data_IF_855806074932
#
_entry.id   IF_855806074932
#
_cell.length_a   1.000
_cell.length_b   1.000
_cell.length_c   1.000
_cell.angle_alpha   90.00
_cell.angle_beta   90.00
_cell.angle_gamma   90.00
#
_symmetry.space_group_name_H-M   'P 1'
#
loop_
_entity.id
_entity.type
_entity.pdbx_description
1 polymer ?
#
# COMPACT_ATOMS: atom_id res chain seq x y z
N UNK A 1 -1.68 16.50 1.01
CA UNK A 1 -3.07 15.92 0.70
C UNK A 1 -3.99 17.02 0.54
N UNK A 2 -4.42 17.00 -0.97
CA UNK A 2 -5.43 17.43 -1.38
C UNK A 2 -6.50 16.75 -1.33
N UNK A 3 -7.87 16.91 -1.22
CA UNK A 3 -8.62 15.91 -1.13
C UNK A 3 -9.90 16.64 -2.19
N UNK A 4 -11.20 16.12 -2.61
CA UNK A 4 -12.20 16.48 -3.00
C UNK A 4 -13.40 15.42 -2.84
N UNK A 5 -14.30 15.68 -2.65
CA UNK A 5 -16.02 15.34 -2.54
C UNK A 5 -16.65 15.14 -3.51
N UNK A 6 -17.07 13.98 -4.10
CA UNK A 6 -17.81 13.90 -5.37
C UNK A 6 -19.09 13.49 -4.64
N UNK A 7 -20.25 14.15 -5.40
CA UNK A 7 -21.58 13.04 -5.34
C UNK A 7 -21.80 12.25 -6.33
N UNK A 8 -22.15 11.27 -5.78
CA UNK A 8 -22.84 9.99 -7.28
C UNK A 8 -24.17 9.55 -6.88
N UNK A 9 -25.20 10.19 -6.97
CA UNK A 9 -26.34 10.11 -6.72
C UNK A 9 -26.72 10.78 -5.64
N UNK A 10 -27.59 10.25 -4.27
CA UNK A 10 -27.39 10.37 -3.65
C UNK A 10 -26.56 10.41 -2.55
N UNK A 11 -25.40 9.84 -2.90
CA UNK A 11 -24.26 9.14 -1.52
C UNK A 11 -22.86 10.36 -2.34
N UNK A 12 -21.84 10.29 -1.22
CA UNK A 12 -20.89 11.45 -1.46
C UNK A 12 -19.68 10.81 -1.12
N UNK A 13 -18.88 10.84 -1.65
CA UNK A 13 -17.36 9.94 -1.34
C UNK A 13 -16.16 11.07 -1.50
N UNK A 14 -15.26 10.97 -0.74
CA UNK A 14 -14.36 12.14 -0.81
C UNK A 14 -13.27 11.01 -1.10
N UNK A 15 -12.36 11.67 -2.09
CA UNK A 15 -11.13 11.12 -2.50
C UNK A 15 -10.14 12.23 -1.84
N UNK A 16 -8.75 11.16 -1.43
CA UNK A 16 -7.78 12.20 -0.51
C UNK A 16 -6.50 11.77 -1.46
N UNK A 17 -5.68 12.49 -2.15
CA UNK A 17 -4.52 12.59 -2.57
C UNK A 17 -3.29 12.43 -1.22
N UNK A 18 -2.76 11.04 -0.82
CA UNK A 18 -1.92 11.19 -0.02
C UNK A 18 -0.67 10.72 0.11
N UNK A 19 0.63 11.22 0.49
CA UNK A 19 1.91 10.74 0.03
C UNK A 19 2.62 9.43 -0.24
N UNK A 20 3.42 8.95 -0.59
CA UNK A 20 4.09 7.91 -1.08
C UNK A 20 5.40 8.16 -1.30
N UNK A 21 6.50 6.76 -1.23
CA UNK A 21 7.63 7.23 -1.51
C UNK A 21 7.91 6.46 -3.39
N UNK A 22 7.93 7.01 -4.32
CA UNK A 22 8.45 6.73 -5.29
C UNK A 22 8.79 7.91 -5.96
N UNK A 23 8.61 7.71 -7.59
CA UNK A 23 9.17 8.56 -8.61
C UNK A 23 8.59 8.55 -9.98
N UNK A 24 8.75 9.36 -10.40
CA UNK A 24 8.07 9.63 -11.94
C UNK A 24 8.85 9.43 -13.19
N UNK A 25 8.49 9.03 -14.75
CA UNK A 25 9.37 9.38 -15.74
C UNK A 25 8.79 8.56 -17.07
N UNK A 26 8.66 8.92 -17.60
CA UNK A 26 8.10 8.88 -19.36
C UNK A 26 9.30 8.69 -20.42
N UNK A 27 10.15 9.38 -20.34
CA UNK A 27 11.28 9.43 -21.11
C UNK A 27 12.41 10.12 -20.53
N UNK A 28 13.55 9.97 -21.01
CA UNK A 28 14.79 10.35 -20.16
C UNK A 28 14.93 11.79 -19.60
N UNK A 29 14.04 12.55 -19.99
CA UNK A 29 13.89 14.26 -19.40
C UNK A 29 12.53 14.82 -18.95
N UNK A 30 11.81 13.47 -18.12
CA UNK A 30 10.58 14.34 -17.17
C UNK A 30 10.19 13.58 -16.03
N UNK A 31 12.14 13.05 -15.60
CA UNK A 31 12.17 12.25 -14.11
C UNK A 31 11.52 13.70 -13.20
N UNK A 32 10.37 12.97 -12.73
CA UNK A 32 10.10 13.83 -11.07
C UNK A 32 9.31 15.13 -11.75
N UNK A 33 8.90 15.26 -12.96
CA UNK A 33 8.46 16.73 -13.91
C UNK A 33 6.65 16.13 -13.23
N UNK A 34 6.08 15.09 -12.41
CA UNK A 34 4.40 14.96 -12.15
C UNK A 34 4.77 14.22 -10.62
N UNK A 35 4.12 14.56 -9.92
CA UNK A 35 4.07 14.05 -8.56
C UNK A 35 3.05 12.37 -8.92
N UNK A 36 4.15 11.66 -8.35
CA UNK A 36 3.66 10.74 -6.93
C UNK A 36 2.51 10.61 -6.22
N UNK A 37 1.61 9.38 -6.12
CA UNK A 37 1.14 9.55 -5.01
C UNK A 37 0.42 7.93 -4.57
N UNK A 38 0.01 7.46 -3.35
CA UNK A 38 -1.19 7.22 -2.75
C UNK A 38 -2.56 7.47 -2.65
N UNK A 39 -4.07 6.97 -2.61
CA UNK A 39 -4.96 7.36 -2.48
C UNK A 39 -5.65 6.93 -1.35
N UNK A 40 -6.22 7.84 -0.82
CA UNK A 40 -7.89 7.35 0.36
C UNK A 40 -9.20 7.64 -1.00
N UNK A 41 -10.06 6.38 -0.50
CA UNK A 41 -11.75 6.65 -0.95
C UNK A 41 -12.43 6.57 0.38
N UNK A 42 -12.92 7.71 0.81
CA UNK A 42 -13.90 7.48 2.17
C UNK A 42 -15.50 7.82 1.40
N UNK A 43 -16.50 7.00 2.19
CA UNK A 43 -17.66 7.50 2.43
C UNK A 43 -17.81 8.50 3.12
N UNK A 44 -18.78 9.73 2.69
CA UNK A 44 -19.09 10.68 3.44
C UNK A 44 -20.50 10.15 3.99
N UNK A 45 -20.55 9.71 5.43
CA UNK A 45 -21.86 9.43 6.27
C UNK A 45 -23.21 10.49 6.10
N UNK A 46 -24.21 10.06 5.36
CA UNK A 46 -25.53 10.74 5.55
C UNK A 46 -26.01 11.09 6.65
N UNK A 47 -26.03 10.56 7.65
CA UNK A 47 -26.94 10.88 9.05
C UNK A 47 -25.47 10.11 10.11
N UNK A 48 -25.58 10.56 11.50
CA UNK A 48 -24.39 10.20 12.44
C UNK A 48 -24.14 8.80 12.94
N UNK A 49 -25.49 8.09 12.55
CA UNK A 49 -25.26 6.90 13.26
C UNK A 49 -24.88 5.88 11.89
N UNK A 50 -24.34 6.15 10.84
CA UNK A 50 -23.19 5.54 9.70
C UNK A 50 -21.72 6.13 9.94
N UNK A 51 -21.56 4.57 9.63
CA UNK A 51 -20.03 4.48 9.75
C UNK A 51 -19.24 4.96 8.14
N UNK A 52 -18.36 6.00 8.24
CA UNK A 52 -17.78 5.72 6.85
C UNK A 52 -16.55 4.47 6.55
N UNK A 53 -16.69 4.38 5.14
CA UNK A 53 -16.09 3.00 4.78
C UNK A 53 -15.06 3.78 3.95
N UNK A 54 -13.90 3.73 4.47
CA UNK A 54 -12.35 4.17 4.08
C UNK A 54 -11.70 3.04 3.31
N UNK A 55 -11.09 2.98 2.51
CA UNK A 55 -10.31 2.37 1.26
C UNK A 55 -9.40 2.97 0.92
N UNK A 56 -8.00 2.20 1.57
CA UNK A 56 -6.26 2.83 0.87
C UNK A 56 -5.73 2.10 -0.11
N UNK A 57 -5.59 3.29 -1.21
CA UNK A 57 -4.96 2.40 -2.41
C UNK A 57 -3.35 3.09 -2.38
N UNK A 58 -2.11 1.95 -1.72
CA UNK A 58 -1.05 2.62 -1.55
C UNK A 58 -0.20 3.16 -3.35
N UNK A 59 -0.63 2.30 -3.95
CA UNK A 59 0.06 3.05 -5.27
C UNK A 59 1.52 1.95 -5.52
N UNK A 60 2.73 2.45 -5.82
CA UNK A 60 3.80 1.91 -6.26
C UNK A 60 4.61 2.62 -4.95
N UNK A 61 5.51 2.46 -3.96
CA UNK A 61 6.16 2.27 -3.37
C UNK A 61 6.80 2.14 -2.34
N UNK A 62 8.42 2.90 -1.91
CA UNK A 62 8.62 2.26 -1.16
C UNK A 62 8.45 2.69 0.50
N UNK A 63 9.21 1.18 1.49
CA UNK A 63 9.12 1.92 3.14
C UNK A 63 10.57 2.34 3.38
N UNK A 64 11.68 1.98 2.64
CA UNK A 64 12.94 2.56 3.17
C UNK A 64 13.86 2.72 2.51
N UNK A 65 15.21 3.18 2.37
CA UNK A 65 16.54 2.88 1.78
C UNK A 65 17.33 1.67 2.75
N UNK A 66 17.57 0.70 1.72
CA UNK A 66 18.38 -0.41 2.13
C UNK A 66 19.66 -0.48 1.50
N UNK A 67 21.19 0.44 2.34
CA UNK A 67 22.14 0.42 1.50
C UNK A 67 22.36 -1.02 1.14
N UNK A 68 23.30 -1.00 0.16
CA UNK A 68 24.09 -2.25 -0.09
C UNK A 68 24.94 -3.23 1.17
N UNK A 69 24.28 -4.15 1.57
CA UNK A 69 24.89 -5.01 2.38
C UNK A 69 24.35 -4.65 3.94
N UNK A 70 23.22 -3.47 4.11
CA UNK A 70 23.10 -3.11 5.47
C UNK A 70 22.24 -4.40 6.13
N UNK A 71 21.51 -4.56 7.19
CA UNK A 71 20.49 -5.07 7.73
C UNK A 71 19.04 -4.21 7.91
N UNK A 72 18.35 -4.70 6.73
CA UNK A 72 17.07 -4.01 6.50
C UNK A 72 15.78 -3.77 7.69
N UNK A 73 16.20 -4.42 8.71
CA UNK A 73 15.77 -4.20 10.11
C UNK A 73 16.42 -2.91 11.13
N UNK A 74 17.21 -2.03 10.67
CA UNK A 74 18.08 -1.12 11.50
C UNK A 74 18.12 -0.37 10.49
N UNK A 75 17.78 0.01 9.69
CA UNK A 75 17.57 1.57 8.82
C UNK A 75 16.31 2.12 9.17
N UNK A 76 16.10 3.41 9.34
CA UNK A 76 15.35 4.41 9.17
C UNK A 76 14.42 3.50 8.16
N UNK A 77 12.68 3.97 8.72
CA UNK A 77 11.54 3.73 7.26
C UNK A 77 10.79 5.12 7.44
N UNK A 78 10.17 5.45 6.10
CA UNK A 78 9.64 6.35 5.73
C UNK A 78 8.22 6.43 7.06
N UNK A 79 7.97 7.65 7.19
CA UNK A 79 7.14 8.25 8.36
C UNK A 79 5.65 8.13 7.95
N UNK A 80 6.24 8.90 6.91
CA UNK A 80 4.68 9.44 6.08
C UNK A 80 3.53 8.34 6.23
N UNK A 81 3.68 6.72 6.30
CA UNK A 81 2.60 5.73 6.40
C UNK A 81 1.91 5.47 8.07
N UNK A 82 2.78 6.16 9.10
CA UNK A 82 2.40 5.81 10.49
C UNK A 82 1.51 7.63 10.02
N UNK A 83 2.19 8.42 9.67
CA UNK A 83 1.35 9.94 9.48
C UNK A 83 0.04 9.62 8.99
N UNK A 84 -0.77 9.01 7.58
CA UNK A 84 -1.31 8.66 7.17
C UNK A 84 -2.79 7.97 8.12
N UNK A 85 -1.69 6.55 8.73
CA UNK A 85 -2.58 6.21 9.65
C UNK A 85 -3.27 6.53 10.55
N UNK A 86 -2.35 8.03 11.10
CA UNK A 86 -2.71 8.69 12.40
C UNK A 86 -3.67 9.71 12.35
N UNK A 87 -3.50 9.99 10.97
CA UNK A 87 -4.57 11.36 10.48
C UNK A 87 -5.83 10.55 9.61
N UNK A 88 -5.82 9.53 9.18
CA UNK A 88 -7.26 9.10 8.54
C UNK A 88 -7.42 7.89 8.75
N UNK A 89 -6.71 6.76 9.25
CA UNK A 89 -7.10 5.57 9.70
C UNK A 89 -7.76 5.70 10.67
N UNK A 90 -8.39 4.07 11.13
CA UNK A 90 -8.02 2.70 10.60
C UNK A 90 -8.59 3.04 9.45
N UNK A 91 -8.05 2.28 8.62
CA UNK A 91 -8.84 2.02 6.98
C UNK A 91 -9.48 0.36 6.95
N UNK A 92 -10.50 0.44 6.30
CA UNK A 92 -11.13 -1.07 6.72
C UNK A 92 -10.90 -1.92 5.64
N UNK A 93 -10.30 -1.73 3.98
CA UNK A 93 -9.37 -2.45 3.24
C UNK A 93 -8.40 -1.13 2.54
N UNK A 94 -7.24 -1.78 2.25
CA UNK A 94 -6.25 -1.60 1.49
C UNK A 94 -5.33 -2.28 0.86
N UNK A 95 -4.91 -2.12 -0.61
CA UNK A 95 -4.19 -2.29 -1.50
C UNK A 95 -2.86 -2.20 -1.89
N UNK A 96 -2.21 -2.91 -1.16
CA UNK A 96 -0.53 -2.77 -1.01
C UNK A 96 0.29 -3.36 -1.97
N UNK A 97 1.48 -2.78 -2.62
CA UNK A 97 2.46 -3.34 -3.33
C UNK A 97 3.35 -4.33 -2.68
N UNK A 98 2.99 -5.43 -3.35
CA UNK A 98 4.25 -6.52 -2.56
C UNK A 98 5.25 -7.56 -3.44
N UNK A 99 5.72 -7.06 -4.58
CA UNK A 99 6.25 -7.63 -5.49
C UNK A 99 7.23 -6.12 -6.11
N UNK A 100 8.44 -6.39 -7.31
CA UNK A 100 9.01 -5.26 -7.75
C UNK A 100 10.07 -5.06 -6.95
N UNK A 101 11.09 -5.44 -5.93
CA UNK A 101 11.35 -5.11 -4.83
C UNK A 101 13.08 -6.06 -4.44
N UNK A 102 13.39 -6.93 -5.74
CA UNK A 102 14.74 -7.39 -5.49
C UNK A 102 15.78 -6.64 -6.78
N UNK A 103 16.94 -6.66 -6.82
CA UNK A 103 18.11 -6.70 -5.47
C UNK A 103 17.09 -5.02 -4.55
N UNK A 104 17.20 -5.73 -2.83
CA UNK A 104 16.93 -4.58 -1.73
C UNK A 104 17.61 -3.29 -2.27
N UNK A 105 19.09 -3.47 -2.19
CA UNK A 105 19.91 -2.25 -2.48
C UNK A 105 19.59 -0.84 -3.90
N UNK A 106 18.46 -1.45 -4.63
CA UNK A 106 18.58 -0.79 -5.55
C UNK A 106 16.94 -0.48 -5.30
N UNK A 107 15.97 -1.45 -5.65
CA UNK A 107 14.73 -1.17 -5.15
C UNK A 107 13.74 -0.84 -4.38
N UNK A 108 14.03 -0.98 -2.65
CA UNK A 108 13.56 -0.68 -1.68
C UNK A 108 13.01 0.87 -1.78
N UNK A 109 14.23 1.68 -2.00
CA UNK A 109 13.66 2.93 -2.31
C UNK A 109 12.59 3.25 -2.55
N UNK A 110 12.11 2.50 -3.63
CA UNK A 110 10.83 2.22 -4.67
C UNK A 110 10.16 1.51 -4.38
N UNK A 111 10.10 0.49 -3.83
CA UNK A 111 9.13 -0.61 -3.68
C UNK A 111 9.79 -1.24 -2.64
N UNK A 112 8.03 -1.84 -2.24
CA UNK A 112 7.97 -2.67 -0.78
C UNK A 112 8.49 -3.73 -1.07
N UNK A 113 9.06 -4.54 -0.32
CA UNK A 113 8.97 -6.01 0.17
C UNK A 113 7.60 -6.10 0.56
N UNK A 114 7.04 -7.91 0.56
CA UNK A 114 6.60 -8.20 1.87
C UNK A 114 6.40 -7.65 2.73
N UNK A 115 7.39 -7.68 3.55
CA UNK A 115 8.21 -7.63 5.02
C UNK A 115 7.55 -6.29 4.68
N UNK A 116 7.68 -5.14 4.10
CA UNK A 116 7.73 -3.77 4.12
C UNK A 116 6.36 -3.35 4.08
N UNK A 117 5.44 -3.98 3.04
CA UNK A 117 3.97 -4.05 3.05
C UNK A 117 3.50 -4.37 4.58
N UNK A 118 3.86 -4.96 4.85
CA UNK A 118 2.76 -5.72 6.86
C UNK A 118 3.42 -4.40 7.31
N UNK A 119 4.28 -3.75 7.39
CA UNK A 119 4.56 -2.75 8.41
C UNK A 119 3.80 -1.55 7.96
N UNK A 120 3.86 -1.18 6.75
CA UNK A 120 2.69 -0.11 5.96
C UNK A 120 1.02 -0.80 6.50
N UNK A 121 0.68 -1.93 6.33
CA UNK A 121 -0.11 -2.10 6.79
C UNK A 121 -0.74 -2.01 8.09
N UNK A 122 0.34 -2.06 8.80
CA UNK A 122 0.32 -1.87 10.51
C UNK A 122 -0.12 -0.24 10.73
N UNK A 123 1.16 0.05 9.74
CA UNK A 123 1.67 1.74 10.32
C UNK A 123 0.37 2.77 9.61
N UNK A 124 -0.61 2.55 8.60
CA UNK A 124 -2.05 2.97 8.62
C UNK A 124 -2.96 2.56 9.14
N UNK A 125 -3.02 1.60 9.98
CA UNK A 125 -3.89 0.72 10.77
C UNK A 125 -5.13 -0.04 10.26
N UNK A 126 -4.31 -0.47 9.11
CA UNK A 126 -5.45 -1.23 8.23
C UNK A 126 -6.36 -2.58 9.06
N UNK A 127 -7.57 -2.85 8.45
CA UNK A 127 -7.86 -4.25 9.43
C UNK A 127 -7.86 -5.47 8.09
N UNK A 128 -7.90 -5.02 6.90
CA UNK A 128 -7.73 -5.81 5.87
C UNK A 128 -6.89 -5.45 4.48
N UNK A 129 -5.71 -6.05 4.26
CA UNK A 129 -5.53 -5.30 2.86
C UNK A 129 -5.42 -6.81 2.24
N UNK A 130 -4.96 -6.60 0.85
CA UNK A 130 -5.21 -7.19 -0.31
C UNK A 130 -3.26 -6.57 -1.07
N UNK A 131 -3.11 -7.59 -1.21
CA UNK A 131 -1.31 -8.02 -1.83
C UNK A 131 -1.65 -8.17 -3.15
N UNK A 132 -1.13 -6.65 -4.21
CA UNK A 132 -1.12 -6.20 -5.59
C UNK A 132 0.34 -6.18 -5.65
N UNK A 133 0.64 -5.57 -7.27
CA UNK A 133 1.74 -5.40 -7.92
C UNK A 133 2.89 -6.52 -7.93
N UNK A 134 2.47 -7.56 -8.07
CA UNK A 134 2.95 -9.15 -8.15
C UNK A 134 2.48 -10.14 -9.27
N UNK A 135 2.82 -11.16 -9.81
CA UNK A 135 2.81 -12.37 -10.34
C UNK A 135 2.18 -11.57 -11.51
N UNK A 136 2.17 -10.78 -12.41
CA UNK A 136 1.91 -10.30 -13.80
C UNK A 136 3.02 -9.82 -15.04
N UNK A 137 3.78 -9.02 -14.26
CA UNK A 137 5.29 -8.68 -14.87
C UNK A 137 6.45 -8.96 -14.34
N UNK A 138 7.51 -9.62 -15.00
CA UNK A 138 8.53 -9.93 -14.58
C UNK A 138 9.83 -8.27 -15.00
N UNK A 139 9.47 -7.38 -12.72
CA UNK A 139 10.08 -6.26 -13.37
C UNK A 139 11.29 -6.26 -12.55
N UNK A 140 11.87 -7.35 -12.36
CA UNK A 140 13.04 -7.29 -11.31
C UNK A 140 13.33 -8.82 -10.68
N UNK A 141 14.26 -9.30 -10.32
CA UNK A 141 15.32 -10.38 -10.36
C UNK A 141 14.37 -11.12 -8.88
N UNK A 142 13.43 -11.40 -8.36
CA UNK A 142 12.29 -12.25 -7.75
C UNK A 142 11.77 -13.35 -8.01
N UNK A 143 11.53 -14.23 -7.69
CA UNK A 143 10.81 -15.32 -8.30
C UNK A 143 9.02 -14.71 -8.13
N UNK A 144 8.37 -14.79 -9.28
CA UNK A 144 7.13 -14.24 -9.37
C UNK A 144 6.26 -15.33 -8.25
N UNK A 145 6.50 -15.96 -8.00
CA UNK A 145 5.87 -16.63 -6.88
C UNK A 145 5.93 -16.86 -5.11
N UNK A 146 7.11 -15.87 -5.36
CA UNK A 146 8.02 -15.48 -4.10
C UNK A 146 6.80 -14.76 -3.23
N UNK A 147 6.49 -13.62 -3.33
CA UNK A 147 5.92 -12.53 -2.93
C UNK A 147 4.61 -12.78 -2.33
N UNK A 148 3.32 -14.05 -2.12
CA UNK A 148 2.67 -14.48 -1.84
C UNK A 148 3.09 -15.04 -0.51
N UNK A 149 4.09 -15.86 -0.86
CA UNK A 149 4.85 -16.56 0.26
C UNK A 149 4.99 -16.34 1.46
N UNK A 150 6.19 -14.96 0.59
CA UNK A 150 7.06 -13.93 2.28
C UNK A 150 5.79 -13.04 2.54
N UNK A 151 4.59 -12.78 2.05
CA UNK A 151 3.82 -11.98 2.48
C UNK A 151 3.19 -12.65 3.54
N UNK A 152 2.36 -14.14 3.37
CA UNK A 152 2.18 -15.02 4.63
C UNK A 152 3.55 -15.76 6.01
N UNK A 153 4.36 -15.61 5.43
CA UNK A 153 5.32 -15.52 6.57
C UNK A 153 5.25 -14.43 7.51
N UNK A 154 5.65 -13.57 7.08
CA UNK A 154 5.77 -12.60 7.54
C UNK A 154 5.05 -11.81 8.51
N UNK A 155 3.21 -12.08 7.88
CA UNK A 155 2.15 -12.08 8.53
C UNK A 155 2.24 -12.61 9.81
N UNK A 156 2.78 -14.24 9.66
CA UNK A 156 2.96 -15.41 11.21
C UNK A 156 3.61 -15.05 11.75
N UNK A 157 4.75 -14.81 11.10
CA UNK A 157 5.72 -13.98 12.21
C UNK A 157 5.60 -12.87 13.32
N UNK A 158 5.18 -11.76 12.90
CA UNK A 158 4.24 -10.45 13.51
C UNK A 158 3.31 -10.84 14.32
N UNK A 159 2.58 -12.30 14.16
CA UNK A 159 1.51 -12.45 14.67
C UNK A 159 -0.16 -12.05 14.48
N UNK A 160 -0.12 -12.19 13.14
CA UNK A 160 -1.06 -11.56 12.83
C UNK A 160 -1.61 -12.93 11.86
N UNK A 161 -3.43 -12.74 11.90
CA UNK A 161 -4.09 -14.15 11.00
C UNK A 161 -3.72 -13.56 9.52
N UNK A 162 -3.02 -14.48 8.89
CA UNK A 162 -2.66 -14.75 7.25
C UNK A 162 -4.18 -13.87 6.66
N UNK A 163 -5.30 -14.58 6.72
CA UNK A 163 -6.58 -13.64 6.41
C UNK A 163 -6.36 -11.97 6.48
N UNK A 164 -6.08 -11.59 7.20
CA UNK A 164 -6.03 -10.37 7.26
C UNK A 164 -5.16 -9.59 6.20
N UNK A 165 -4.17 -9.86 5.93
CA UNK A 165 -3.47 -9.48 4.64
C UNK A 165 -2.79 -10.85 3.83
N UNK A 166 -4.33 -11.00 2.87
CA UNK A 166 -3.05 -12.09 1.70
C UNK A 166 -3.45 -11.99 0.19
N UNK A 167 -3.31 -12.15 -0.72
CA UNK A 167 -3.62 -12.04 -2.16
C UNK A 167 -5.04 -12.56 -2.60
N UNK A 168 -5.35 -12.25 -3.53
CA UNK A 168 -6.67 -12.97 -4.46
C UNK A 168 -6.06 -13.34 -6.00
N UNK A 169 -6.63 -13.99 -6.15
CA UNK A 169 -6.76 -15.22 -7.80
C UNK A 169 -6.78 -13.92 -8.57
N UNK A 170 -6.14 -13.63 -9.75
CA UNK A 170 -5.97 -13.01 -10.83
C UNK A 170 -7.62 -12.89 -11.32
N UNK A 171 -8.25 -12.07 -11.13
CA UNK A 171 -9.99 -11.80 -11.87
C UNK A 171 -11.13 -12.73 -10.58
N UNK A 172 -10.81 -12.37 -9.40
CA UNK A 172 -11.46 -13.06 -8.33
C UNK A 172 -12.03 -11.76 -8.09
N UNK A 173 -13.63 -11.82 -7.33
CA UNK A 173 -14.04 -10.68 -6.43
C UNK A 173 -14.36 -11.01 -5.14
N UNK A 174 -13.74 -9.69 -4.24
CA UNK A 174 -13.85 -10.11 -2.84
C UNK A 174 -14.80 -8.74 -2.34
N UNK A 175 -15.77 -9.15 -1.55
CA UNK A 175 -16.61 -9.24 -0.97
C UNK A 175 -16.08 -8.86 0.38
N UNK A 176 -16.10 -7.38 0.59
CA UNK A 176 -15.74 -7.13 2.32
C UNK A 176 -17.45 -6.53 3.15
N UNK A 177 -17.10 -7.27 4.08
CA UNK A 177 -18.50 -6.63 4.96
C UNK A 177 -17.53 -5.23 5.82
N UNK A 178 -17.77 -3.65 5.52
CA UNK A 178 -17.14 -3.02 6.45
C UNK A 178 -17.67 -2.19 6.99
#
# INVERSE_FOLDING_TARGET
WDSHEHTFHDNKVKVTCTPCQHFTGRSIHDHYKTLWASWVVQTVPKHESEKDIKVFFGGDTGYRFVPKGADENKVPHCPVFKEIGDRIGPFDLSMLPIGAYSPRWFMSPVHCSPEDAVRVHEDIKSKRSIGMHWGTWVLTDEDLSEPPRRLEAEMKNRGHDPATFNTIHIGETLVIDA
#
